data_IF_615124318423
#
_entry.id   IF_615124318423
#
_cell.length_a   1.000
_cell.length_b   1.000
_cell.length_c   1.000
_cell.angle_alpha   90.00
_cell.angle_beta   90.00
_cell.angle_gamma   90.00
#
_symmetry.space_group_name_H-M   'P 1'
#
loop_
_entity.id
_entity.type
_entity.pdbx_description
1 polymer ?
#
# COMPACT_ATOMS: atom_id res chain seq x y z
N UNK A 1 10.62 8.00 -34.52
CA UNK A 1 11.15 9.38 -34.34
C UNK A 1 11.42 9.98 -35.68
N UNK A 2 10.58 10.71 -36.25
CA UNK A 2 10.39 11.87 -37.55
C UNK A 2 11.17 12.79 -36.78
N UNK A 3 11.99 13.05 -38.09
CA UNK A 3 12.95 14.27 -37.79
C UNK A 3 12.35 15.75 -38.51
N UNK A 4 12.29 16.95 -37.72
CA UNK A 4 11.16 18.16 -38.35
C UNK A 4 13.06 19.01 -38.66
N UNK A 5 12.83 19.40 -40.27
CA UNK A 5 13.73 20.23 -40.63
C UNK A 5 13.30 22.12 -40.29
N UNK A 6 14.31 22.38 -40.40
CA UNK A 6 14.24 24.11 -41.05
C UNK A 6 13.94 25.34 -40.09
N UNK A 7 14.31 25.49 -39.54
CA UNK A 7 14.46 27.52 -39.47
C UNK A 7 13.51 27.79 -40.52
N UNK A 8 12.39 29.05 -40.16
CA UNK A 8 11.94 30.02 -40.81
C UNK A 8 12.44 31.24 -39.37
N UNK A 9 13.31 32.03 -40.02
CA UNK A 9 12.98 32.88 -39.27
C UNK A 9 12.13 34.37 -39.76
N UNK A 10 11.87 34.59 -39.54
CA UNK A 10 10.98 35.86 -39.98
C UNK A 10 11.98 37.26 -39.89
N UNK A 11 12.58 37.68 -41.51
CA UNK A 11 13.25 38.85 -41.68
C UNK A 11 12.59 39.88 -41.01
N UNK A 12 13.52 40.83 -40.53
CA UNK A 12 12.94 42.23 -40.14
C UNK A 12 12.58 42.79 -41.39
N UNK A 13 11.31 43.72 -40.92
CA UNK A 13 11.54 44.24 -41.39
C UNK A 13 12.02 45.98 -42.14
N UNK A 14 12.19 46.37 -43.45
CA UNK A 14 13.17 46.98 -44.03
C UNK A 14 13.58 48.93 -43.39
N UNK A 15 14.17 49.07 -42.98
CA UNK A 15 14.35 50.74 -43.02
C UNK A 15 12.99 51.50 -43.77
N UNK A 16 12.31 52.60 -42.99
CA UNK A 16 11.81 53.84 -43.39
C UNK A 16 13.11 54.86 -43.20
N UNK A 17 13.64 55.07 -43.12
CA UNK A 17 14.23 56.31 -43.74
C UNK A 17 14.29 56.85 -44.65
N UNK A 18 13.77 58.46 -44.39
CA UNK A 18 13.52 58.58 -45.75
C UNK A 18 12.27 59.60 -45.93
N UNK A 19 12.12 60.90 -45.91
CA UNK A 19 12.58 62.66 -46.24
C UNK A 19 12.36 63.30 -46.06
N UNK A 20 13.30 64.62 -45.50
CA UNK A 20 12.47 66.15 -45.17
C UNK A 20 12.36 66.67 -46.36
N UNK A 21 11.02 67.01 -46.58
CA UNK A 21 10.65 67.71 -47.56
C UNK A 21 9.47 68.70 -47.54
N UNK A 22 10.20 69.91 -47.14
CA UNK A 22 9.52 71.20 -47.15
C UNK A 22 8.97 71.54 -48.50
N UNK A 23 7.52 71.29 -48.45
CA UNK A 23 6.82 71.79 -49.52
C UNK A 23 5.94 73.13 -48.67
N UNK A 24 6.41 74.22 -49.55
CA UNK A 24 5.73 75.35 -48.71
C UNK A 24 4.29 75.04 -49.84
N UNK A 25 3.10 74.75 -48.99
CA UNK A 25 1.65 75.06 -49.35
C UNK A 25 0.95 76.57 -49.81
N UNK A 26 0.64 76.85 -50.45
CA UNK A 26 0.11 77.92 -51.26
C UNK A 26 -1.06 78.47 -50.75
N UNK A 27 -1.31 79.60 -50.28
CA UNK A 27 -2.80 80.56 -49.44
C UNK A 27 -3.76 80.29 -50.65
N UNK A 28 -5.00 79.91 -49.55
CA UNK A 28 -5.79 80.02 -50.79
C UNK A 28 -7.39 79.31 -50.29
N UNK A 29 -8.10 79.97 -49.28
CA UNK A 29 -10.01 79.68 -49.10
C UNK A 29 -10.09 78.60 -47.65
N UNK A 30 -11.03 79.23 -47.36
CA UNK A 30 -11.11 79.00 -45.48
C UNK A 30 -11.70 77.65 -45.88
N UNK A 31 -11.90 76.57 -44.93
CA UNK A 31 -12.10 75.84 -44.31
C UNK A 31 -13.47 76.44 -42.43
N UNK A 32 -14.32 76.35 -42.56
CA UNK A 32 -15.19 76.57 -41.40
C UNK A 32 -14.82 76.17 -39.99
N UNK A 33 -14.36 76.76 -38.86
CA UNK A 33 -13.35 76.27 -37.77
C UNK A 33 -13.90 75.23 -37.08
N UNK A 34 -13.16 74.34 -37.18
CA UNK A 34 -13.46 73.10 -36.18
C UNK A 34 -13.69 73.80 -35.00
N UNK A 35 -14.91 73.45 -34.93
CA UNK A 35 -14.81 73.24 -32.99
C UNK A 35 -13.51 72.38 -32.54
N UNK A 36 -13.14 73.13 -31.50
CA UNK A 36 -12.39 72.04 -30.80
C UNK A 36 -12.78 70.96 -29.84
N UNK A 37 -13.26 69.43 -30.30
CA UNK A 37 -13.57 68.61 -29.16
C UNK A 37 -12.90 68.72 -28.43
N UNK A 38 -12.86 69.11 -27.28
CA UNK A 38 -12.19 68.48 -25.76
C UNK A 38 -12.04 67.18 -25.57
N UNK A 39 -10.90 66.11 -26.33
CA UNK A 39 -10.83 65.09 -25.70
C UNK A 39 -10.46 65.51 -24.41
N UNK A 40 -11.21 64.51 -23.54
CA UNK A 40 -10.97 64.56 -22.01
C UNK A 40 -9.91 64.09 -22.07
N UNK A 41 -8.69 64.20 -21.24
CA UNK A 41 -7.25 63.86 -21.30
C UNK A 41 -6.99 62.32 -20.38
N UNK A 42 -7.45 61.85 -20.83
CA UNK A 42 -7.33 60.15 -20.36
C UNK A 42 -5.83 59.95 -19.79
N UNK A 43 -6.25 60.14 -18.35
CA UNK A 43 -4.84 59.65 -17.61
C UNK A 43 -4.03 58.54 -18.12
N UNK A 44 -3.19 58.38 -18.80
CA UNK A 44 -2.21 57.22 -19.38
C UNK A 44 -2.23 56.57 -17.71
N UNK A 45 -2.66 55.97 -17.14
CA UNK A 45 -2.08 55.21 -15.46
C UNK A 45 -1.19 54.28 -16.42
N UNK A 46 0.31 54.64 -16.08
CA UNK A 46 0.92 53.79 -16.08
C UNK A 46 1.09 52.82 -15.19
N UNK A 47 0.19 51.49 -15.52
CA UNK A 47 0.29 50.42 -14.96
C UNK A 47 1.50 49.69 -14.67
N UNK A 48 1.37 50.11 -12.89
CA UNK A 48 2.60 49.66 -12.02
C UNK A 48 2.44 48.19 -11.52
N UNK A 49 3.75 47.88 -12.59
CA UNK A 49 3.48 45.83 -12.38
C UNK A 49 4.06 45.85 -10.66
N UNK A 50 4.69 47.04 -10.47
CA UNK A 50 5.25 46.62 -9.06
C UNK A 50 4.34 45.77 -8.03
N UNK A 51 2.98 46.32 -7.50
CA UNK A 51 2.10 45.72 -6.93
C UNK A 51 1.58 44.25 -7.19
N UNK A 52 1.93 44.16 -8.70
CA UNK A 52 1.39 42.19 -9.29
C UNK A 52 2.70 41.45 -8.95
N UNK A 53 3.89 41.90 -9.02
CA UNK A 53 5.09 41.35 -8.80
C UNK A 53 5.01 41.30 -7.31
N UNK A 54 4.87 42.24 -6.54
CA UNK A 54 4.90 41.91 -5.13
C UNK A 54 3.93 40.87 -4.47
N UNK A 55 2.24 41.04 -4.73
CA UNK A 55 1.61 39.59 -4.86
C UNK A 55 1.60 38.74 -5.06
N UNK A 56 2.58 38.66 -6.23
CA UNK A 56 3.00 37.37 -6.25
C UNK A 56 4.44 36.57 -5.80
N UNK A 57 4.81 37.27 -5.27
CA UNK A 57 6.20 36.97 -4.51
C UNK A 57 5.35 36.58 -3.22
N UNK A 58 4.31 36.89 -2.77
CA UNK A 58 4.20 37.15 -1.48
C UNK A 58 3.32 35.59 -1.35
N UNK A 59 2.09 35.46 -2.42
CA UNK A 59 1.67 34.11 -2.78
C UNK A 59 2.47 33.33 -3.03
N UNK A 60 3.58 33.64 -3.58
CA UNK A 60 4.45 32.32 -3.70
C UNK A 60 4.84 31.92 -2.56
N UNK A 61 5.44 32.73 -1.92
CA UNK A 61 6.11 32.56 -0.09
C UNK A 61 5.07 31.65 0.69
N UNK A 62 3.48 32.41 0.41
CA UNK A 62 2.94 31.52 1.66
C UNK A 62 2.49 30.40 0.86
N UNK A 63 2.49 29.86 -0.16
CA UNK A 63 2.17 28.57 -0.83
C UNK A 63 3.49 27.87 0.09
N UNK A 64 5.07 28.35 -0.49
CA UNK A 64 6.00 27.52 0.11
C UNK A 64 5.94 27.48 2.02
N UNK A 65 5.29 28.08 2.46
CA UNK A 65 5.28 28.06 3.69
C UNK A 65 4.26 26.87 4.11
N UNK A 66 2.86 26.88 3.38
CA UNK A 66 2.20 25.99 3.24
C UNK A 66 2.56 24.42 3.18
N UNK A 67 3.13 24.63 2.15
CA UNK A 67 3.68 23.16 1.27
C UNK A 67 5.23 22.64 2.69
N UNK A 68 5.66 23.60 3.10
CA UNK A 68 7.04 23.39 3.89
C UNK A 68 6.37 22.64 5.27
N UNK A 69 5.05 23.01 6.08
CA UNK A 69 4.27 22.64 6.73
C UNK A 69 3.48 21.41 6.77
N UNK A 70 3.20 21.20 5.47
CA UNK A 70 2.86 19.85 5.21
C UNK A 70 4.03 18.78 5.07
N UNK A 71 4.89 19.41 4.45
CA UNK A 71 5.79 18.24 4.40
C UNK A 71 6.37 17.95 5.61
N UNK A 72 6.72 18.68 6.47
CA UNK A 72 7.19 18.28 7.82
C UNK A 72 6.66 17.20 8.90
N UNK A 73 5.37 17.64 8.68
CA UNK A 73 4.23 16.68 9.53
C UNK A 73 4.34 15.77 8.36
N UNK A 74 4.31 15.38 7.42
CA UNK A 74 4.57 14.15 6.63
C UNK A 74 6.31 13.10 6.78
N UNK A 75 6.84 13.82 6.96
CA UNK A 75 7.62 13.46 7.31
C UNK A 75 8.19 12.67 8.87
N UNK A 76 7.07 13.51 10.09
CA UNK A 76 7.24 13.02 11.00
C UNK A 76 6.45 12.02 11.12
N UNK A 77 4.93 11.72 10.39
CA UNK A 77 4.00 10.57 10.29
C UNK A 77 4.84 9.39 9.79
N UNK A 78 5.42 9.70 8.58
CA UNK A 78 7.00 8.65 8.04
C UNK A 78 7.35 8.00 9.32
N UNK A 79 8.35 9.09 10.15
CA UNK A 79 8.86 8.50 10.79
C UNK A 79 8.63 7.60 12.02
N UNK A 80 7.28 8.35 12.57
CA UNK A 80 6.76 7.29 13.43
C UNK A 80 5.95 6.13 13.04
N UNK A 81 5.81 5.93 11.99
CA UNK A 81 4.99 4.78 11.16
C UNK A 81 6.75 3.92 11.24
N UNK A 82 7.92 4.20 10.74
CA UNK A 82 8.97 3.65 10.81
C UNK A 82 9.01 2.82 12.31
N UNK A 83 9.57 4.05 12.81
CA UNK A 83 9.61 3.61 14.16
C UNK A 83 8.58 2.62 15.07
N UNK A 84 6.92 2.42 14.70
CA UNK A 84 6.11 1.69 15.46
C UNK A 84 6.49 0.24 14.61
N UNK A 85 6.98 0.32 13.06
CA UNK A 85 7.14 -1.13 12.53
C UNK A 85 8.57 -1.41 13.39
N UNK A 86 9.66 -0.95 13.15
CA UNK A 86 10.81 -1.34 13.79
C UNK A 86 10.74 -2.11 14.96
N UNK A 87 9.71 -1.73 16.18
CA UNK A 87 9.25 -2.06 17.37
C UNK A 87 8.41 -3.42 17.07
N UNK A 88 7.69 -3.49 16.39
CA UNK A 88 6.93 -4.77 15.93
C UNK A 88 7.99 -5.77 15.34
N UNK A 89 8.90 -5.62 14.62
CA UNK A 89 9.37 -6.06 14.05
C UNK A 89 10.79 -6.95 14.98
N UNK A 90 10.93 -5.98 16.20
CA UNK A 90 11.79 -6.14 17.53
C UNK A 90 11.37 -7.50 18.49
N UNK A 91 9.82 -6.67 18.89
CA UNK A 91 8.97 -7.55 19.51
C UNK A 91 8.77 -9.07 18.84
N UNK A 92 8.41 -9.19 17.46
CA UNK A 92 8.39 -10.50 17.17
C UNK A 92 9.18 -11.41 16.77
N UNK A 93 10.72 -10.85 16.78
CA UNK A 93 12.10 -11.27 16.53
C UNK A 93 12.01 -12.16 18.14
N UNK A 94 12.11 -11.50 19.20
CA UNK A 94 12.25 -11.62 20.68
C UNK A 94 11.23 -12.96 20.71
N UNK A 95 9.77 -12.64 20.52
CA UNK A 95 8.91 -14.17 20.61
C UNK A 95 9.17 -15.16 20.10
N UNK A 96 9.34 -14.78 18.67
CA UNK A 96 10.43 -16.23 18.12
C UNK A 96 11.68 -16.74 18.61
N UNK A 97 12.45 -16.44 19.11
CA UNK A 97 13.69 -16.75 19.59
C UNK A 97 13.00 -17.33 20.83
N UNK A 98 12.47 -16.63 22.26
CA UNK A 98 11.73 -17.42 22.98
C UNK A 98 10.89 -18.49 22.92
N UNK A 99 10.05 -18.95 21.87
CA UNK A 99 9.49 -19.94 21.38
C UNK A 99 10.65 -21.09 20.90
N UNK A 100 11.67 -20.23 20.11
CA UNK A 100 13.08 -21.32 19.94
C UNK A 100 13.67 -22.36 21.02
N UNK A 101 13.69 -20.96 21.79
CA UNK A 101 14.46 -21.84 23.15
C UNK A 101 14.18 -22.79 24.05
N UNK A 102 12.32 -22.48 23.83
CA UNK A 102 11.03 -23.33 24.54
C UNK A 102 11.34 -24.76 23.62
N UNK A 103 11.14 -24.80 22.34
CA UNK A 103 11.40 -25.36 21.72
C UNK A 103 12.82 -26.26 21.95
N UNK A 104 13.56 -25.61 22.06
CA UNK A 104 14.66 -26.59 21.91
C UNK A 104 15.20 -27.39 23.45
N UNK A 105 14.57 -26.34 24.72
CA UNK A 105 14.19 -27.15 25.79
C UNK A 105 13.47 -28.25 25.89
N UNK A 106 12.04 -28.57 25.19
CA UNK A 106 11.42 -29.43 25.23
C UNK A 106 12.00 -30.92 24.28
N UNK A 107 12.57 -30.22 22.97
CA UNK A 107 12.99 -31.13 22.66
C UNK A 107 14.40 -31.98 23.19
N UNK A 108 15.08 -31.50 23.75
CA UNK A 108 16.01 -32.01 25.11
C UNK A 108 15.72 -32.81 26.16
N UNK A 109 14.21 -32.81 26.54
CA UNK A 109 13.66 -33.08 27.79
C UNK A 109 12.72 -33.98 27.48
N UNK A 110 12.73 -35.34 26.54
CA UNK A 110 11.79 -36.10 25.95
C UNK A 110 10.60 -36.89 26.88
N UNK A 111 11.19 -37.26 28.56
CA UNK A 111 10.77 -37.53 29.35
C UNK A 111 9.79 -36.56 30.27
N UNK A 112 9.63 -35.13 30.23
CA UNK A 112 8.57 -33.82 30.03
C UNK A 112 7.63 -34.41 29.18
N UNK A 113 7.44 -34.28 27.74
CA UNK A 113 7.14 -34.20 26.55
C UNK A 113 6.26 -35.47 26.61
N UNK A 114 6.42 -36.51 27.33
CA UNK A 114 5.65 -37.96 27.35
C UNK A 114 4.42 -38.00 28.53
N UNK A 115 5.20 -37.22 29.58
CA UNK A 115 4.24 -36.76 31.13
C UNK A 115 3.38 -35.96 30.53
N UNK A 116 3.25 -34.99 29.50
CA UNK A 116 2.69 -34.12 29.16
C UNK A 116 1.48 -34.47 28.27
N UNK A 117 2.13 -35.75 27.47
CA UNK A 117 1.10 -36.04 26.47
C UNK A 117 0.48 -37.22 27.13
N UNK A 118 0.66 -37.90 28.36
CA UNK A 118 -0.35 -39.48 29.07
C UNK A 118 -1.15 -38.49 29.85
N UNK A 119 -0.64 -37.18 30.82
CA UNK A 119 -1.33 -36.39 31.70
C UNK A 119 -2.62 -35.48 31.28
N UNK A 120 -1.92 -34.39 29.95
CA UNK A 120 -2.87 -34.19 29.46
C UNK A 120 -4.07 -33.76 28.11
N UNK A 121 -3.37 -35.21 27.55
CA UNK A 121 -3.90 -35.85 25.92
C UNK A 121 -4.21 -37.37 26.48
N UNK A 122 -4.03 -37.92 27.51
CA UNK A 122 -4.07 -39.19 27.19
C UNK A 122 -3.92 -40.23 26.45
N UNK A 123 -2.80 -39.72 25.66
CA UNK A 123 -1.70 -40.29 24.96
C UNK A 123 -1.10 -41.28 25.47
N UNK A 124 -1.13 -42.78 24.82
CA UNK A 124 -0.87 -43.79 25.26
C UNK A 124 0.25 -44.25 24.10
N UNK A 125 2.13 -44.40 24.08
CA UNK A 125 3.07 -44.54 23.76
C UNK A 125 2.33 -46.24 22.65
N UNK A 126 2.89 -45.96 21.47
CA UNK A 126 2.43 -47.19 20.85
C UNK A 126 2.92 -48.33 21.00
N UNK A 127 3.93 -48.88 22.27
CA UNK A 127 4.79 -49.93 22.70
C UNK A 127 3.84 -49.84 24.35
N UNK A 128 2.90 -49.78 24.84
CA UNK A 128 2.58 -49.23 25.83
C UNK A 128 0.96 -50.66 26.04
N UNK A 129 0.85 -50.99 27.00
CA UNK A 129 -0.03 -51.71 26.78
C UNK A 129 -1.53 -51.48 27.84
N UNK A 130 -2.44 -51.20 26.97
CA UNK A 130 -3.95 -50.79 27.22
C UNK A 130 -4.66 -51.73 28.20
N UNK A 131 -4.83 -51.12 29.85
CA UNK A 131 -5.81 -52.22 30.13
C UNK A 131 -6.90 -51.69 30.55
N UNK A 132 -8.17 -52.15 30.02
CA UNK A 132 -9.38 -51.55 30.32
C UNK A 132 -9.47 -52.15 31.63
N UNK A 133 -10.24 -51.23 32.50
CA UNK A 133 -10.58 -52.04 34.10
C UNK A 133 -12.31 -51.72 33.39
N UNK A 134 -12.76 -53.01 33.84
CA UNK A 134 -13.94 -53.29 33.95
C UNK A 134 -14.84 -52.47 34.80
N UNK A 135 -15.42 -51.77 34.61
CA UNK A 135 -16.67 -50.48 35.35
C UNK A 135 -17.12 -51.40 36.52
N UNK A 136 -17.11 -50.97 37.74
CA UNK A 136 -17.93 -51.70 38.85
C UNK A 136 -19.34 -51.83 39.14
N UNK A 137 -19.75 -50.37 38.25
CA UNK A 137 -21.08 -50.45 38.24
C UNK A 137 -21.94 -50.99 36.92
N UNK A 138 -20.82 -51.89 36.21
CA UNK A 138 -21.14 -52.71 34.84
C UNK A 138 -21.67 -54.21 35.41
N UNK A 139 -22.81 -54.06 35.73
CA UNK A 139 -23.30 -55.41 36.07
C UNK A 139 -22.83 -56.59 35.39
N UNK A 140 -22.70 -57.80 35.12
CA UNK A 140 -22.11 -58.19 34.40
C UNK A 140 -23.47 -58.82 33.65
N UNK A 141 -23.16 -58.21 32.17
CA UNK A 141 -24.21 -58.68 30.90
C UNK A 141 -24.02 -60.32 30.76
N UNK A 142 -25.19 -60.91 31.00
CA UNK A 142 -24.81 -62.43 30.89
C UNK A 142 -24.02 -63.13 29.82
N UNK A 143 -23.14 -63.87 30.07
CA UNK A 143 -22.03 -64.51 29.55
C UNK A 143 -23.25 -65.47 28.21
N UNK A 144 -22.80 -64.25 26.82
CA UNK A 144 -23.21 -64.86 25.61
C UNK A 144 -22.82 -66.16 25.70
N UNK A 145 -24.02 -66.85 24.84
CA UNK A 145 -23.62 -68.31 25.38
C UNK A 145 -23.05 -68.80 24.05
N UNK A 146 -21.67 -68.65 24.36
CA UNK A 146 -21.03 -69.93 23.26
C UNK A 146 -22.15 -70.89 22.81
N UNK A 147 -22.52 -71.45 21.78
CA UNK A 147 -23.40 -72.25 21.08
C UNK A 147 -22.01 -73.67 21.39
N UNK A 148 -22.20 -74.74 22.23
CA UNK A 148 -21.06 -76.17 22.26
C UNK A 148 -21.26 -76.28 21.21
N UNK A 149 -19.89 -77.17 20.95
CA UNK A 149 -19.14 -78.02 19.75
C UNK A 149 -19.98 -79.15 19.54
N UNK A 150 -21.11 -78.76 18.68
CA UNK A 150 -21.26 -79.97 18.40
C UNK A 150 -21.25 -81.34 17.15
N UNK A 151 -20.09 -82.12 17.42
CA UNK A 151 -19.75 -83.06 16.52
C UNK A 151 -19.25 -82.63 15.46
N UNK A 152 -17.77 -82.80 15.24
CA UNK A 152 -16.94 -83.18 14.24
C UNK A 152 -17.47 -84.82 13.97
N UNK A 153 -18.63 -84.97 12.78
CA UNK A 153 -18.44 -86.70 12.45
C UNK A 153 -18.02 -86.34 10.68
N UNK A 154 -16.91 -87.67 10.62
CA UNK A 154 -15.99 -87.66 9.90
C UNK A 154 -16.85 -88.61 9.02
N UNK A 155 -16.24 -88.85 7.93
CA UNK A 155 -16.40 -88.33 6.42
C UNK A 155 -17.48 -89.84 5.66
N UNK A 156 -17.97 -89.60 4.83
CA UNK A 156 -18.34 -90.77 3.54
C UNK A 156 -18.91 -89.80 2.27
N UNK A 157 -17.90 -90.21 0.90
CA UNK A 157 -18.07 -90.83 -0.03
C UNK A 157 -19.24 -91.52 -0.87
N UNK A 158 -19.57 -90.75 -1.87
CA UNK A 158 -19.69 -91.38 -3.36
C UNK A 158 -21.50 -91.23 -3.54
N UNK A 159 -21.86 -91.42 -4.83
CA UNK A 159 -21.85 -91.54 -6.11
C UNK A 159 -21.62 -90.82 -7.22
N UNK A 160 -20.67 -90.60 -7.88
CA UNK A 160 -20.65 -90.59 -9.73
C UNK A 160 -22.26 -90.26 -10.27
N UNK A 161 -22.72 -89.20 -11.20
CA UNK A 161 -22.77 -88.81 -12.50
C UNK A 161 -24.03 -89.34 -12.99
N UNK A 162 -24.61 -88.83 -14.06
CA UNK A 162 -24.41 -88.52 -15.60
C UNK A 162 -24.17 -87.50 -16.33
#
# INVERSE_FOLDING_TARGET
>A
MPQRPGRQVQPPPAHRRGAGGRGHLSRGQGLPPLVPVIRPDAPVRSDSFRPVLGAAVLLAFALLAIAGLKSNRDLQAARAHESMLKAKIAATRAESERLQVRIDRLRHDPGMLERLAREDLGMVHPRDVVIELPDPKAAPAPPVATPPPAAQAVPAANPQEP
#
